data_IF_075570224838
#
_entry.id   IF_075570224838
#
_cell.length_a   1.000
_cell.length_b   1.000
_cell.length_c   1.000
_cell.angle_alpha   90.00
_cell.angle_beta   90.00
_cell.angle_gamma   90.00
#
_symmetry.space_group_name_H-M   'P 1'
#
loop_
_entity.id
_entity.type
_entity.pdbx_description
1 polymer ?
#
# COMPACT_ATOMS: atom_id res chain seq x y z
N UNK A 1 23.53 2.63 38.08
CA UNK A 1 22.26 2.77 39.14
C UNK A 1 21.48 1.55 38.33
N UNK A 2 20.62 0.75 38.93
CA UNK A 2 19.61 -0.40 38.14
C UNK A 2 18.81 0.42 38.09
N UNK A 3 17.58 0.64 36.90
CA UNK A 3 16.40 0.76 37.18
C UNK A 3 15.77 -0.17 37.00
N UNK A 4 14.69 -0.24 38.21
CA UNK A 4 13.77 -1.01 38.88
C UNK A 4 12.53 -0.74 38.75
N UNK A 5 12.07 0.33 37.53
CA UNK A 5 10.73 0.49 36.92
C UNK A 5 10.07 -0.40 36.56
N UNK A 6 8.73 -0.44 36.44
CA UNK A 6 8.26 -1.74 35.81
C UNK A 6 8.05 -1.57 34.04
N UNK A 7 8.88 -0.80 33.42
CA UNK A 7 8.89 -0.41 32.22
C UNK A 7 10.34 -0.99 31.71
N UNK A 8 11.44 -0.54 32.84
CA UNK A 8 12.76 -1.03 32.55
C UNK A 8 12.76 -2.72 32.68
N UNK A 9 11.88 -3.84 33.33
CA UNK A 9 11.88 -4.85 33.35
C UNK A 9 11.00 -5.42 32.10
N UNK A 10 10.12 -4.75 31.64
CA UNK A 10 9.86 -5.48 30.71
C UNK A 10 10.37 -5.52 29.62
N UNK A 11 11.14 -4.02 29.35
CA UNK A 11 12.08 -4.26 27.91
C UNK A 11 13.03 -4.99 28.43
N UNK A 12 13.60 -5.01 29.73
CA UNK A 12 14.64 -6.13 29.79
C UNK A 12 14.79 -7.33 29.52
N UNK A 13 13.32 -7.51 29.83
CA UNK A 13 13.02 -9.21 29.49
C UNK A 13 12.51 -9.45 28.20
N UNK A 14 11.77 -8.56 27.79
CA UNK A 14 11.85 -8.61 26.07
C UNK A 14 13.41 -8.55 25.40
N UNK A 15 13.97 -7.93 25.77
CA UNK A 15 15.22 -7.96 25.54
C UNK A 15 16.30 -9.52 25.78
N UNK A 16 16.21 -10.28 26.22
CA UNK A 16 16.50 -11.32 27.14
C UNK A 16 16.55 -12.23 26.65
N UNK A 17 14.87 -12.30 26.13
CA UNK A 17 13.81 -13.14 25.15
C UNK A 17 14.30 -13.14 23.59
N UNK A 18 15.03 -11.81 23.21
CA UNK A 18 15.26 -11.82 21.84
C UNK A 18 16.68 -12.49 21.78
N UNK A 19 17.40 -12.04 22.74
CA UNK A 19 18.91 -12.39 22.73
C UNK A 19 19.48 -13.67 22.42
N UNK A 20 20.21 -14.45 21.81
CA UNK A 20 20.60 -15.51 21.35
C UNK A 20 22.10 -15.42 21.96
N UNK A 21 22.26 -15.56 23.32
CA UNK A 21 23.71 -15.85 23.80
C UNK A 21 24.84 -17.16 23.49
N UNK A 22 24.48 -17.80 22.67
CA UNK A 22 25.29 -18.79 21.93
C UNK A 22 26.00 -18.44 20.87
N UNK A 23 24.99 -17.06 20.13
CA UNK A 23 26.23 -16.17 19.30
C UNK A 23 26.63 -15.47 19.76
N UNK A 24 28.25 -15.57 18.97
CA UNK A 24 29.00 -14.25 19.28
C UNK A 24 28.91 -13.23 18.89
N UNK A 25 28.54 -12.16 19.25
CA UNK A 25 27.82 -10.61 18.77
C UNK A 25 29.47 -9.92 18.31
N UNK A 26 30.48 -10.21 18.15
CA UNK A 26 31.51 -9.54 16.94
C UNK A 26 31.51 -10.59 16.17
N UNK A 27 30.73 -11.57 15.70
CA UNK A 27 30.67 -12.68 14.46
C UNK A 27 29.33 -12.46 13.96
N UNK A 28 28.46 -12.60 14.68
CA UNK A 28 26.98 -12.11 13.84
C UNK A 28 26.32 -11.06 15.10
N UNK A 29 25.86 -9.98 14.98
CA UNK A 29 25.36 -9.49 16.00
C UNK A 29 24.14 -9.47 15.94
N UNK A 30 23.37 -9.71 14.35
CA UNK A 30 22.36 -10.01 14.23
C UNK A 30 21.78 -11.27 14.56
N UNK A 31 21.96 -12.39 14.33
CA UNK A 31 22.33 -13.46 15.03
C UNK A 31 22.11 -13.63 16.50
N UNK A 32 22.70 -12.83 16.78
CA UNK A 32 22.99 -12.26 18.45
C UNK A 32 21.57 -11.92 19.13
N UNK A 33 21.32 -11.01 18.84
CA UNK A 33 19.98 -9.98 18.94
C UNK A 33 18.42 -10.22 18.84
N UNK A 34 18.84 -11.37 17.36
CA UNK A 34 16.94 -11.78 16.67
C UNK A 34 16.87 -13.00 16.93
N UNK A 35 18.15 -14.37 16.87
CA UNK A 35 17.56 -15.58 17.12
C UNK A 35 16.84 -15.97 18.13
N UNK A 36 16.64 -15.50 19.10
CA UNK A 36 15.93 -15.48 20.14
C UNK A 36 14.68 -15.28 19.89
N UNK A 37 14.12 -14.17 18.99
CA UNK A 37 12.70 -13.80 19.23
C UNK A 37 12.10 -14.82 17.90
N UNK A 38 13.06 -14.95 16.45
CA UNK A 38 12.60 -15.99 15.55
C UNK A 38 12.23 -17.42 15.84
N UNK A 39 13.35 -17.99 16.95
CA UNK A 39 12.56 -19.21 17.97
C UNK A 39 11.42 -19.01 17.64
N UNK A 40 10.89 -18.37 18.77
CA UNK A 40 9.30 -18.39 19.09
C UNK A 40 7.90 -17.61 18.42
N UNK A 41 9.06 -16.61 17.02
CA UNK A 41 7.64 -16.08 16.62
C UNK A 41 7.99 -16.25 15.14
N UNK A 42 6.72 -16.77 14.47
CA UNK A 42 6.26 -16.69 13.08
C UNK A 42 6.77 -15.42 12.09
N UNK A 43 6.70 -14.57 13.23
CA UNK A 43 6.99 -13.26 12.35
C UNK A 43 8.59 -12.32 12.66
N UNK A 44 8.18 -11.34 11.80
CA UNK A 44 9.84 -10.37 11.98
C UNK A 44 9.31 -9.36 12.65
N UNK A 45 10.38 -8.69 13.54
CA UNK A 45 10.04 -8.05 14.64
C UNK A 45 8.98 -6.66 14.38
N UNK A 46 9.74 -6.32 12.98
CA UNK A 46 8.96 -5.52 12.22
C UNK A 46 7.48 -5.56 11.80
N UNK A 47 7.23 -7.18 11.67
CA UNK A 47 5.91 -7.40 11.39
C UNK A 47 4.88 -7.25 13.21
N UNK A 48 5.49 -7.90 13.82
CA UNK A 48 5.20 -8.12 15.09
C UNK A 48 4.57 -6.21 15.62
N UNK A 49 5.74 -5.31 15.83
CA UNK A 49 5.54 -4.04 15.91
C UNK A 49 4.27 -3.43 15.04
N UNK A 50 4.62 -3.83 13.98
CA UNK A 50 3.16 -3.20 13.06
C UNK A 50 2.04 -4.17 13.66
N UNK A 51 1.96 -5.42 13.97
CA UNK A 51 1.00 -6.07 14.33
C UNK A 51 0.18 -5.48 15.65
N UNK A 52 0.84 -5.11 16.55
CA UNK A 52 0.49 -4.36 17.84
C UNK A 52 -0.02 -3.25 17.45
N UNK A 53 0.34 -2.41 16.83
CA UNK A 53 -0.45 -0.77 16.43
C UNK A 53 -1.57 -1.45 15.71
N UNK A 54 -2.02 -2.48 14.66
CA UNK A 54 -3.11 -2.64 13.76
C UNK A 54 -4.06 -3.21 15.00
N UNK A 55 -3.76 -4.05 16.27
CA UNK A 55 -4.66 -4.03 17.00
C UNK A 55 -5.05 -3.35 17.91
N UNK A 56 -3.70 -2.35 18.25
CA UNK A 56 -4.61 -0.64 19.34
C UNK A 56 -5.61 0.07 18.20
N UNK A 57 -5.32 0.23 17.07
CA UNK A 57 -6.19 0.45 16.12
C UNK A 57 -7.50 0.06 16.12
N UNK A 58 -7.74 -1.59 15.81
CA UNK A 58 -8.53 -2.46 16.27
C UNK A 58 -9.58 -2.48 17.25
N UNK A 59 -9.00 -2.02 18.56
CA UNK A 59 -9.47 -1.98 19.44
C UNK A 59 -10.15 -0.72 19.64
N UNK A 60 -9.37 0.37 19.29
CA UNK A 60 -10.00 1.54 19.01
C UNK A 60 -11.24 1.67 18.37
N UNK A 61 -10.95 1.08 17.19
CA UNK A 61 -12.52 1.18 16.19
C UNK A 61 -13.51 0.67 16.84
N UNK A 62 -13.54 -0.84 17.60
CA UNK A 62 -14.25 -1.31 17.90
C UNK A 62 -14.97 -0.76 19.27
N UNK A 63 -14.10 -0.09 20.03
CA UNK A 63 -14.76 0.66 21.20
C UNK A 63 -15.82 1.96 20.86
N UNK A 64 -15.53 2.50 19.08
CA UNK A 64 -16.34 3.35 18.91
C UNK A 64 -17.86 3.33 19.13
N UNK A 65 -18.55 4.15 19.51
CA UNK A 65 -20.14 4.46 18.72
C UNK A 65 -20.45 4.92 17.74
N UNK A 66 -21.26 3.86 16.81
CA UNK A 66 -21.61 4.69 14.98
C UNK A 66 -22.79 4.47 15.08
N UNK A 67 -23.15 5.40 15.17
CA UNK A 67 -24.48 5.72 14.88
C UNK A 67 -25.25 5.37 13.55
N UNK A 68 -26.67 5.22 13.24
CA UNK A 68 -26.76 4.73 11.67
C UNK A 68 -26.70 6.14 10.83
N UNK A 69 -26.87 7.21 11.55
CA UNK A 69 -27.01 8.60 10.97
C UNK A 69 -26.35 9.70 11.50
N UNK A 70 -25.77 10.71 10.78
CA UNK A 70 -24.81 11.15 11.53
C UNK A 70 -23.36 11.06 11.87
N UNK A 71 -23.00 10.24 11.42
CA UNK A 71 -21.68 9.81 11.55
C UNK A 71 -20.66 11.23 11.47
N UNK A 72 -19.68 11.35 12.14
CA UNK A 72 -18.47 11.91 11.97
C UNK A 72 -17.00 11.21 11.05
N UNK A 73 -16.33 12.21 10.62
CA UNK A 73 -15.37 11.18 9.65
C UNK A 73 -14.49 10.07 10.88
N UNK A 74 -14.29 10.48 11.68
CA UNK A 74 -13.64 9.31 12.30
C UNK A 74 -14.71 8.01 12.64
N UNK A 75 -16.00 8.14 13.21
CA UNK A 75 -17.27 7.36 12.78
C UNK A 75 -16.92 6.33 11.27
N UNK A 76 -17.30 7.30 10.36
CA UNK A 76 -17.43 6.41 9.49
C UNK A 76 -15.81 5.81 8.94
N UNK A 77 -14.40 6.13 9.20
CA UNK A 77 -13.77 5.39 9.40
C UNK A 77 -13.34 4.22 9.99
N UNK A 78 -14.05 4.34 11.49
CA UNK A 78 -14.36 2.67 12.10
C UNK A 78 -15.06 1.94 11.32
N UNK A 79 -16.27 2.61 10.83
CA UNK A 79 -17.50 1.62 9.97
C UNK A 79 -16.91 0.87 9.59
N UNK A 80 -15.76 1.44 8.09
CA UNK A 80 -15.09 1.45 7.30
C UNK A 80 -14.27 -0.07 7.92
N UNK A 81 -13.36 -0.01 8.85
CA UNK A 81 -12.23 -0.82 9.39
C UNK A 81 -13.37 -1.89 9.82
N UNK A 82 -14.42 -1.72 10.46
CA UNK A 82 -15.15 -2.74 10.93
C UNK A 82 -16.04 -3.88 9.90
N UNK A 83 -16.18 -2.88 8.92
CA UNK A 83 -17.02 -4.13 7.72
C UNK A 83 -15.56 -4.59 7.09
N UNK A 84 -14.70 -4.03 7.11
CA UNK A 84 -13.68 -4.74 6.31
C UNK A 84 -13.41 -5.85 7.68
N UNK A 85 -13.13 -5.73 8.38
CA UNK A 85 -13.05 -7.23 9.37
C UNK A 85 -14.00 -8.32 9.53
N UNK A 86 -14.78 -7.79 9.54
CA UNK A 86 -16.48 -8.80 9.37
C UNK A 86 -16.12 -9.88 8.26
N UNK A 87 -15.72 -9.09 7.24
CA UNK A 87 -15.33 -10.29 6.16
C UNK A 87 -14.33 -10.71 6.44
N UNK A 88 -13.29 -10.14 6.95
CA UNK A 88 -12.13 -11.08 7.46
C UNK A 88 -12.37 -12.35 7.83
N UNK A 89 -13.25 -12.32 8.88
CA UNK A 89 -13.62 -12.85 10.25
C UNK A 89 -14.94 -13.68 9.47
N UNK A 90 -15.18 -13.82 8.86
CA UNK A 90 -16.31 -15.04 7.98
C UNK A 90 -17.70 -14.29 8.59
N UNK A 91 -18.06 -12.88 9.09
CA UNK A 91 -18.87 -12.43 9.71
C UNK A 91 -20.14 -11.72 8.40
N UNK A 92 -19.42 -11.53 7.32
CA UNK A 92 -19.80 -10.86 6.30
C UNK A 92 -19.54 -11.85 4.44
N UNK A 93 -20.36 -11.45 3.78
CA UNK A 93 -19.98 -12.49 2.54
C UNK A 93 -20.18 -11.17 1.68
N UNK A 94 -19.49 -10.19 0.95
CA UNK A 94 -19.51 -9.13 0.52
C UNK A 94 -18.72 -9.34 -1.43
N UNK A 95 -19.29 -10.96 -1.63
CA UNK A 95 -18.94 -11.41 -3.01
C UNK A 95 -19.60 -10.83 -4.08
N UNK A 96 -20.71 -10.53 -4.02
CA UNK A 96 -22.17 -9.97 -4.76
C UNK A 96 -21.54 -8.31 -5.19
N UNK A 97 -21.59 -7.81 -4.04
CA UNK A 97 -21.33 -6.35 -3.83
C UNK A 97 -19.69 -5.90 -4.78
N UNK A 98 -18.93 -6.73 -4.35
CA UNK A 98 -17.43 -6.64 -5.37
C UNK A 98 -17.51 -7.08 -6.37
N UNK A 99 -18.55 -8.03 -6.87
CA UNK A 99 -18.87 -8.31 -8.45
C UNK A 99 -19.85 -7.23 -9.22
N UNK A 100 -20.36 -6.95 -8.56
CA UNK A 100 -21.04 -5.48 -9.33
C UNK A 100 -20.33 -4.32 -8.65
N UNK A 101 -19.32 -4.09 -8.57
CA UNK A 101 -18.23 -2.65 -8.41
C UNK A 101 -17.19 -3.52 -9.51
N UNK A 102 -16.90 -4.40 -9.95
CA UNK A 102 -15.55 -4.79 -10.49
C UNK A 102 -16.73 -4.43 -12.14
N UNK A 103 -17.77 -5.31 -12.50
CA UNK A 103 -18.48 -4.68 -13.28
C UNK A 103 -18.75 -3.21 -13.90
N UNK A 104 -19.09 -2.36 -12.63
CA UNK A 104 -19.48 -0.97 -12.75
C UNK A 104 -17.70 -0.42 -12.97
N UNK A 105 -16.63 -0.80 -12.75
CA UNK A 105 -15.36 -0.64 -13.48
C UNK A 105 -14.80 -1.49 -14.61
N UNK A 106 -15.92 -1.63 -15.62
CA UNK A 106 -15.45 -2.66 -16.94
C UNK A 106 -14.80 -3.70 -16.59
N UNK A 107 -14.61 -4.80 -15.74
CA UNK A 107 -13.48 -5.86 -15.10
C UNK A 107 -14.48 -7.14 -15.58
N UNK A 108 -15.16 -7.47 -16.15
CA UNK A 108 -15.62 -9.32 -17.14
C UNK A 108 -15.10 -10.41 -16.59
N UNK A 109 -13.88 -10.22 -15.43
CA UNK A 109 -13.63 -11.41 -15.40
C UNK A 109 -14.77 -12.45 -14.58
N UNK A 110 -14.54 -13.31 -14.91
CA UNK A 110 -13.79 -13.95 -15.30
C UNK A 110 -14.31 -14.45 -16.98
N UNK A 111 -15.04 -14.00 -17.39
CA UNK A 111 -15.28 -13.87 -18.90
C UNK A 111 -14.74 -12.98 -19.82
N UNK A 112 -14.24 -13.75 -20.64
CA UNK A 112 -13.10 -12.60 -22.10
C UNK A 112 -13.97 -11.56 -22.12
N UNK A 113 -13.27 -10.31 -22.29
CA UNK A 113 -14.20 -9.27 -22.43
C UNK A 113 -14.73 -9.37 -23.82
N UNK A 114 -16.42 -9.17 -24.33
CA UNK A 114 -16.62 -9.34 -25.79
C UNK A 114 -16.19 -8.32 -26.42
N UNK A 115 -15.15 -7.32 -25.96
CA UNK A 115 -14.84 -6.33 -27.30
C UNK A 115 -13.51 -6.15 -26.20
N UNK A 116 -12.69 -4.85 -26.95
CA UNK A 116 -11.79 -3.88 -26.44
C UNK A 116 -12.25 -3.35 -25.51
N UNK A 117 -12.39 -3.49 -24.06
CA UNK A 117 -13.12 -2.38 -23.34
C UNK A 117 -11.83 -1.36 -22.91
N UNK A 118 -12.57 -0.25 -22.76
CA UNK A 118 -11.68 0.95 -22.29
C UNK A 118 -10.22 0.76 -21.40
N UNK A 119 -9.17 0.16 -21.65
CA UNK A 119 -8.30 -0.17 -20.35
C UNK A 119 -7.84 1.15 -19.31
N UNK A 120 -7.89 2.01 -20.21
CA UNK A 120 -7.53 2.90 -19.83
C UNK A 120 -8.67 3.98 -19.13
N UNK A 121 -9.72 3.22 -18.99
CA UNK A 121 -10.77 4.22 -18.05
C UNK A 121 -10.61 2.84 -16.87
N UNK A 122 -10.44 2.10 -17.31
CA UNK A 122 -10.64 0.88 -16.06
C UNK A 122 -9.77 0.93 -15.51
N UNK A 123 -8.24 1.03 -15.68
CA UNK A 123 -6.77 2.02 -14.49
C UNK A 123 -6.67 3.04 -14.04
N UNK A 124 -8.14 4.24 -14.55
CA UNK A 124 -8.61 5.12 -13.91
C UNK A 124 -9.29 4.98 -13.00
N UNK A 125 -10.32 4.14 -13.05
CA UNK A 125 -11.48 3.85 -12.15
C UNK A 125 -11.14 2.96 -11.17
N UNK A 126 -10.27 1.98 -11.47
CA UNK A 126 -10.05 1.13 -10.25
C UNK A 126 -8.90 2.19 -9.49
N UNK A 127 -7.85 2.86 -9.41
CA UNK A 127 -7.13 3.60 -8.69
C UNK A 127 -7.17 5.22 -8.25
N UNK A 128 -8.47 5.62 -9.02
CA UNK A 128 -8.85 7.13 -8.36
C UNK A 128 -10.24 6.95 -7.89
N UNK A 129 -10.94 6.11 -8.34
CA UNK A 129 -12.71 5.64 -7.93
C UNK A 129 -12.57 4.69 -6.51
N UNK A 130 -11.56 3.63 -6.69
CA UNK A 130 -11.91 2.93 -5.73
C UNK A 130 -10.64 2.71 -5.06
N UNK A 131 -9.55 3.26 -5.42
CA UNK A 131 -8.38 3.28 -4.81
C UNK A 131 -7.67 1.98 -4.71
N UNK A 132 -8.13 0.61 -5.40
CA UNK A 132 -7.61 0.20 -6.30
C UNK A 132 -6.62 -0.01 -6.92
N UNK A 133 -5.38 0.30 -7.03
CA UNK A 133 -3.96 0.34 -7.46
C UNK A 133 -3.43 -0.88 -7.83
N UNK A 134 -3.82 -1.55 -8.57
CA UNK A 134 -3.49 -3.07 -8.83
C UNK A 134 -1.94 -3.30 -9.33
N UNK A 135 -2.14 -2.49 -10.80
CA UNK A 135 -0.94 -2.49 -11.49
C UNK A 135 0.03 -1.24 -11.75
N UNK A 136 -0.78 -0.19 -11.66
CA UNK A 136 -0.45 1.25 -11.79
C UNK A 136 -1.39 2.43 -10.65
N UNK A 137 -0.95 2.94 -10.13
CA UNK A 137 -1.63 4.66 -9.26
C UNK A 137 -1.43 5.52 -9.87
N UNK A 138 -2.74 6.12 -9.78
CA UNK A 138 -3.05 7.58 -10.18
C UNK A 138 -3.36 8.60 -9.25
N UNK A 139 -2.27 9.77 -9.22
CA UNK A 139 -2.58 10.27 -7.91
C UNK A 139 -2.58 12.12 -9.05
N UNK A 140 -3.32 12.82 -8.32
CA UNK A 140 -3.21 14.04 -8.98
C UNK A 140 -2.39 14.96 -7.50
N UNK A 141 -1.12 15.39 -8.18
CA UNK A 141 -0.32 16.01 -7.73
C UNK A 141 -0.07 17.63 -7.90
N UNK A 142 -0.71 18.17 -7.06
CA UNK A 142 -0.37 19.89 -7.14
C UNK A 142 0.80 20.07 -6.51
N UNK A 143 1.83 20.73 -7.50
CA UNK A 143 3.29 21.32 -7.09
C UNK A 143 2.82 23.17 -7.49
N UNK A 144 3.71 23.76 -6.93
CA UNK A 144 3.88 24.61 -6.70
C UNK A 144 4.21 25.21 -8.83
N UNK A 145 4.54 24.22 -9.38
CA UNK A 145 4.96 24.48 -10.60
C UNK A 145 4.12 23.69 -11.71
N UNK A 146 2.83 22.95 -11.40
CA UNK A 146 1.52 22.46 -12.25
C UNK A 146 1.18 21.20 -11.63
N UNK A 147 0.18 21.38 -11.94
CA UNK A 147 -0.90 20.26 -11.72
C UNK A 147 -0.57 19.09 -12.13
N UNK A 148 -0.05 17.66 -12.07
CA UNK A 148 0.42 17.32 -12.72
C UNK A 148 -0.43 15.55 -12.22
N UNK A 149 -0.80 14.62 -13.05
CA UNK A 149 -1.13 13.39 -13.15
C UNK A 149 -0.07 12.32 -13.16
N UNK A 150 0.49 12.20 -11.48
CA UNK A 150 1.68 11.55 -11.00
C UNK A 150 1.06 9.78 -11.05
N UNK A 151 1.30 9.24 -12.29
CA UNK A 151 2.13 7.92 -12.47
C UNK A 151 3.30 6.88 -11.72
N UNK A 152 2.26 6.01 -11.22
CA UNK A 152 3.43 5.32 -10.35
C UNK A 152 3.14 3.00 -10.39
N UNK A 153 3.75 2.67 -9.85
CA UNK A 153 3.72 1.48 -9.79
C UNK A 153 2.68 1.32 -8.85
N UNK A 154 1.67 0.49 -9.09
CA UNK A 154 0.70 0.05 -8.03
C UNK A 154 1.11 -0.30 -6.38
N UNK A 155 0.55 0.13 -5.41
CA UNK A 155 0.93 -0.33 -4.07
C UNK A 155 0.67 -1.69 -4.17
N UNK A 156 -0.56 -2.86 -4.99
CA UNK A 156 -1.08 -4.00 -4.76
C UNK A 156 0.14 -4.85 -5.38
N UNK A 157 0.64 -4.27 -6.72
CA UNK A 157 1.78 -4.45 -7.25
C UNK A 157 3.07 -5.26 -6.45
N UNK A 158 3.19 -4.15 -5.66
CA UNK A 158 4.43 -4.73 -4.75
C UNK A 158 4.40 -5.23 -3.78
N UNK A 159 2.85 -5.94 -3.11
CA UNK A 159 2.60 -6.90 -2.80
C UNK A 159 2.45 -8.19 -3.05
N UNK A 160 1.70 -8.69 -4.55
CA UNK A 160 1.61 -9.67 -5.34
C UNK A 160 3.10 -9.88 -6.27
N UNK A 161 4.13 -8.86 -5.86
CA UNK A 161 5.50 -9.43 -6.66
C UNK A 161 6.28 -9.43 -5.33
N UNK A 162 6.23 -9.55 -4.35
CA UNK A 162 6.52 -10.43 -2.90
C UNK A 162 6.44 -12.16 -3.14
N UNK A 163 6.85 -12.65 -3.53
CA UNK A 163 6.54 -13.91 -4.01
C UNK A 163 6.56 -14.64 -2.55
N UNK A 164 6.92 -14.07 -1.38
CA UNK A 164 6.96 -14.07 -0.09
C UNK A 164 5.74 -14.36 0.92
N UNK A 165 4.31 -13.81 0.19
CA UNK A 165 3.05 -13.38 0.89
C UNK A 165 2.09 -14.08 0.63
N UNK A 166 1.96 -14.86 -0.63
CA UNK A 166 0.93 -15.45 -0.73
C UNK A 166 0.69 -17.03 -1.41
N UNK A 167 1.63 -17.24 -2.16
CA UNK A 167 1.63 -18.72 -3.11
C UNK A 167 3.35 -18.80 -3.43
N UNK A 168 3.38 -19.78 -2.29
CA UNK A 168 5.33 -20.21 -2.53
C UNK A 168 5.65 -21.22 -3.52
N UNK A 169 4.19 -21.85 -4.24
CA UNK A 169 4.17 -22.90 -5.23
C UNK A 169 2.89 -22.65 -6.34
N UNK A 170 3.54 -23.16 -7.69
CA UNK A 170 2.84 -22.89 -8.97
C UNK A 170 1.09 -23.43 -8.68
N UNK A 171 1.09 -24.72 -7.69
CA UNK A 171 -0.07 -25.50 -6.98
C UNK A 171 -1.17 -24.82 -6.51
N UNK A 172 -0.37 -23.70 -5.47
CA UNK A 172 -1.49 -22.91 -4.81
C UNK A 172 -1.44 -22.44 -5.34
N UNK A 173 -1.05 -21.21 -6.96
CA UNK A 173 -1.73 -20.04 -7.65
C UNK A 173 -2.73 -21.09 -8.00
N UNK A 174 -2.80 -22.42 -8.83
CA UNK A 174 -3.96 -23.11 -9.72
C UNK A 174 -4.76 -23.18 -8.77
N UNK A 175 -5.07 -23.92 -7.46
CA UNK A 175 -5.95 -23.79 -6.25
C UNK A 175 -6.91 -22.63 -6.22
N UNK A 176 -6.18 -21.82 -5.75
CA UNK A 176 -6.67 -20.21 -5.62
C UNK A 176 -7.34 -19.91 -6.87
N UNK A 177 -6.82 -19.95 -7.98
CA UNK A 177 -7.50 -19.55 -9.36
C UNK A 177 -8.92 -20.33 -9.52
N UNK A 178 -8.37 -21.20 -9.02
CA UNK A 178 -10.05 -22.19 -9.31
C UNK A 178 -11.20 -22.07 -8.25
N UNK A 179 -10.89 -21.31 -7.23
CA UNK A 179 -11.58 -21.21 -6.01
C UNK A 179 -11.91 -19.63 -6.29
N UNK A 180 -11.62 -18.75 -6.99
CA UNK A 180 -11.91 -17.48 -7.78
C UNK A 180 -13.03 -17.54 -8.23
N UNK A 181 -12.23 -18.71 -9.30
CA UNK A 181 -13.38 -18.92 -10.89
C UNK A 181 -15.13 -19.64 -10.49
N UNK A 182 -14.48 -20.30 -9.03
CA UNK A 182 -15.86 -21.10 -8.60
C UNK A 182 -16.82 -19.88 -8.13
N UNK A 183 -15.77 -18.91 -6.74
CA UNK A 183 -16.97 -17.93 -6.43
C UNK A 183 -17.40 -17.08 -7.31
N UNK A 184 -16.72 -16.48 -8.35
CA UNK A 184 -17.58 -15.58 -9.44
C UNK A 184 -18.25 -16.31 -10.46
N UNK A 185 -17.94 -17.62 -10.61
CA UNK A 185 -18.86 -18.22 -11.67
C UNK A 185 -20.48 -18.45 -10.64
N UNK A 186 -20.50 -19.04 -9.48
CA UNK A 186 -21.39 -19.75 -8.73
C UNK A 186 -22.92 -18.87 -9.09
N UNK A 187 -22.94 -17.64 -9.20
CA UNK A 187 -24.09 -17.16 -9.79
C UNK A 187 -24.59 -17.18 -11.54
N UNK A 188 -23.85 -17.89 -12.30
CA UNK A 188 -24.05 -17.38 -13.32
C UNK A 188 -24.26 -18.69 -14.24
N UNK A 189 -25.82 -19.11 -14.08
CA UNK A 189 -26.18 -20.35 -14.86
C UNK A 189 -26.27 -19.70 -16.34
N UNK A 190 -26.00 -18.65 -17.12
CA UNK A 190 -26.59 -18.27 -18.49
C UNK A 190 -25.22 -17.45 -19.25
N UNK A 191 -24.05 -17.83 -18.23
CA UNK A 191 -23.08 -17.22 -19.19
C UNK A 191 -22.71 -17.76 -20.84
N UNK A 192 -23.02 -17.57 -21.86
CA UNK A 192 -22.52 -17.85 -23.01
C UNK A 192 -21.04 -17.34 -23.55
N UNK A 193 -20.41 -16.04 -22.84
CA UNK A 193 -19.09 -15.46 -23.02
C UNK A 193 -17.64 -16.72 -23.09
N UNK A 194 -17.32 -16.55 -23.49
CA UNK A 194 -16.09 -17.76 -23.54
C UNK A 194 -15.44 -17.12 -21.87
N UNK A 195 -14.66 -18.32 -21.47
CA UNK A 195 -14.33 -17.60 -19.99
C UNK A 195 -12.70 -18.33 -20.13
N UNK A 196 -11.80 -17.03 -19.37
CA UNK A 196 -10.64 -17.22 -19.61
C UNK A 196 -9.96 -18.20 -18.78
N UNK A 197 -9.21 -19.05 -19.16
CA UNK A 197 -8.17 -20.53 -18.51
C UNK A 197 -6.97 -19.76 -17.75
N UNK A 198 -6.47 -20.97 -16.81
CA UNK A 198 -5.85 -20.65 -15.69
C UNK A 198 -4.36 -20.11 -16.52
N UNK A 199 -4.26 -21.00 -18.21
CA UNK A 199 -3.13 -21.19 -18.79
C UNK A 199 -2.93 -19.89 -19.24
N UNK A 200 -3.90 -19.27 -19.84
CA UNK A 200 -3.88 -17.95 -20.04
C UNK A 200 -3.65 -16.74 -19.74
N UNK A 201 -4.27 -16.63 -18.40
CA UNK A 201 -4.38 -16.16 -17.07
C UNK A 201 -2.96 -15.46 -16.73
N UNK A 202 -2.25 -16.85 -16.69
CA UNK A 202 -0.95 -17.30 -15.71
C UNK A 202 0.06 -17.19 -17.10
N UNK A 203 0.13 -17.16 -18.40
CA UNK A 203 1.17 -16.53 -19.18
C UNK A 203 0.92 -15.41 -19.37
N UNK A 204 -0.15 -14.59 -19.36
CA UNK A 204 -0.25 -13.31 -19.67
C UNK A 204 0.57 -12.53 -17.98
N UNK A 205 0.51 -13.16 -16.90
CA UNK A 205 0.80 -13.03 -15.67
C UNK A 205 2.35 -13.04 -15.54
N UNK A 206 3.08 -14.23 -16.06
CA UNK A 206 4.72 -14.42 -15.71
C UNK A 206 5.08 -13.69 -16.90
N UNK A 207 4.83 -12.87 -17.79
CA UNK A 207 4.98 -12.21 -18.60
C UNK A 207 5.05 -10.60 -18.51
N UNK A 208 3.80 -10.40 -18.01
CA UNK A 208 4.19 -8.63 -17.57
C UNK A 208 4.73 -8.72 -16.23
N UNK A 209 4.29 -9.63 -15.16
CA UNK A 209 5.56 -9.67 -14.08
C UNK A 209 6.75 -9.50 -14.21
N UNK A 210 7.15 -10.63 -14.63
CA UNK A 210 8.88 -10.90 -15.12
C UNK A 210 9.44 -9.63 -16.19
N UNK A 211 8.46 -8.92 -16.40
CA UNK A 211 8.98 -7.48 -17.52
C UNK A 211 9.14 -6.16 -15.92
N UNK A 212 8.64 -6.28 -15.88
CA UNK A 212 7.63 -4.77 -14.57
C UNK A 212 8.56 -5.02 -13.07
N UNK A 213 8.85 -6.03 -13.06
CA UNK A 213 9.43 -6.13 -12.11
C UNK A 213 11.41 -5.94 -12.20
N UNK A 214 11.92 -6.62 -13.26
CA UNK A 214 12.80 -6.18 -13.59
C UNK A 214 13.26 -4.26 -13.80
N UNK A 215 12.08 -4.12 -14.13
CA UNK A 215 11.70 -2.34 -14.80
C UNK A 215 11.49 -1.95 -13.16
N UNK A 216 11.54 -2.34 -12.05
CA UNK A 216 10.99 -2.00 -10.83
C UNK A 216 12.19 -1.74 -9.69
N UNK A 217 12.96 -1.03 -10.40
CA UNK A 217 14.48 -1.14 -8.86
C UNK A 217 13.81 -0.13 -7.69
N UNK A 218 14.81 -0.17 -6.78
CA UNK A 218 14.55 0.11 -5.71
C UNK A 218 14.80 1.89 -5.29
N UNK A 219 16.17 1.74 -6.52
CA UNK A 219 16.67 3.15 -7.56
C UNK A 219 15.47 4.05 -7.42
N UNK A 220 14.57 3.34 -8.52
CA UNK A 220 13.47 4.80 -9.10
C UNK A 220 12.36 5.14 -7.75
N UNK A 221 12.10 4.32 -6.40
CA UNK A 221 11.11 4.46 -5.63
C UNK A 221 11.21 6.05 -5.32
N UNK A 222 12.37 6.50 -5.28
CA UNK A 222 12.69 7.76 -5.20
C UNK A 222 13.79 8.81 -6.27
N UNK A 223 13.68 8.65 -7.49
CA UNK A 223 13.51 9.45 -8.29
C UNK A 223 12.85 10.64 -8.26
N UNK A 224 13.66 11.83 -8.91
CA UNK A 224 13.11 12.70 -9.39
C UNK A 224 11.80 12.56 -10.27
N UNK A 225 10.32 13.76 -9.72
CA UNK A 225 9.54 13.25 -11.08
C UNK A 225 10.20 13.94 -11.81
N UNK A 226 9.38 13.24 -13.45
CA UNK A 226 9.80 13.33 -14.25
C UNK A 226 8.85 13.41 -15.28
N UNK A 227 8.95 14.05 -16.25
CA UNK A 227 7.68 13.78 -17.55
C UNK A 227 7.35 12.56 -18.74
N UNK A 228 6.12 12.02 -18.08
CA UNK A 228 5.84 10.46 -18.66
C UNK A 228 5.09 10.73 -20.23
N UNK A 229 5.94 11.47 -20.66
CA UNK A 229 5.57 11.52 -22.12
C UNK A 229 5.12 10.64 -23.20
N UNK A 230 6.18 9.15 -22.96
CA UNK A 230 5.82 8.03 -23.42
C UNK A 230 4.37 7.24 -22.88
N UNK A 231 3.90 7.15 -21.84
CA UNK A 231 2.77 7.36 -21.40
C UNK A 231 1.11 7.93 -21.98
N UNK A 232 2.35 9.05 -22.69
CA UNK A 232 0.78 9.96 -22.88
C UNK A 232 0.50 9.65 -24.46
N UNK A 233 1.79 9.33 -25.18
CA UNK A 233 1.81 9.61 -26.52
C UNK A 233 2.73 8.07 -27.16
N UNK A 234 1.55 6.94 -27.19
CA UNK A 234 2.11 5.60 -27.45
C UNK A 234 1.02 5.49 -28.07
N UNK A 235 1.19 5.59 -29.40
CA UNK A 235 0.20 4.91 -30.54
C UNK A 235 0.14 3.75 -30.64
N UNK A 236 0.73 2.47 -30.61
CA UNK A 236 1.05 1.21 -30.87
C UNK A 236 0.37 0.61 -29.27
N UNK A 237 0.62 1.62 -28.73
CA UNK A 237 -0.16 1.16 -27.26
C UNK A 237 -1.86 1.68 -27.25
N UNK A 238 -2.21 2.64 -28.10
CA UNK A 238 -3.39 2.86 -28.58
C UNK A 238 -3.85 3.95 -27.60
N UNK A 239 -2.65 5.03 -27.25
CA UNK A 239 -2.93 5.96 -26.10
C UNK A 239 -2.42 7.07 -27.07
N UNK A 240 -3.02 8.30 -26.86
CA UNK A 240 -2.87 9.58 -27.40
C UNK A 240 -3.68 10.69 -25.92
N UNK A 241 -3.19 12.63 -26.28
CA UNK A 241 -3.16 12.68 -25.30
C UNK A 241 -5.12 13.06 -25.46
N UNK A 242 -5.75 12.97 -26.78
CA UNK A 242 -7.21 12.98 -26.83
C UNK A 242 -7.84 12.57 -25.85
N UNK A 243 -7.24 11.15 -25.88
CA UNK A 243 -8.19 9.64 -25.39
C UNK A 243 -7.69 9.82 -24.06
N UNK A 244 -6.46 10.32 -23.25
CA UNK A 244 -6.05 10.55 -21.67
C UNK A 244 -7.21 11.95 -21.23
N UNK A 245 -7.60 13.07 -21.91
CA UNK A 245 -7.91 13.90 -22.03
C UNK A 245 -9.93 13.39 -21.85
N UNK A 246 -9.94 12.93 -22.59
CA UNK A 246 -11.20 12.02 -22.59
C UNK A 246 -11.75 11.08 -21.18
N UNK A 247 -10.58 10.50 -21.16
CA UNK A 247 -10.42 9.59 -20.18
C UNK A 247 -10.93 10.61 -18.44
N UNK A 248 -9.87 11.63 -18.17
CA UNK A 248 -9.97 12.16 -17.51
C UNK A 248 -11.04 13.15 -17.03
N UNK A 249 -11.57 13.37 -18.34
CA UNK A 249 -13.06 14.34 -18.69
C UNK A 249 -14.35 13.57 -17.66
N UNK A 250 -14.04 12.38 -17.98
CA UNK A 250 -15.30 11.26 -17.03
C UNK A 250 -15.25 11.42 -15.48
N UNK A 251 -14.07 11.42 -14.95
CA UNK A 251 -13.60 11.64 -13.65
C UNK A 251 -14.10 13.16 -13.31
N UNK A 252 -14.19 14.49 -14.00
CA UNK A 252 -14.05 15.49 -13.78
C UNK A 252 -12.71 16.29 -13.67
N UNK A 253 -11.44 15.55 -13.62
CA UNK A 253 -10.51 16.08 -13.27
C UNK A 253 -9.73 17.07 -14.83
N UNK A 254 -9.97 18.07 -14.42
CA UNK A 254 -9.08 19.22 -15.37
C UNK A 254 -7.97 19.45 -14.66
N UNK A 255 -6.72 19.28 -15.44
CA UNK A 255 -5.62 19.85 -14.96
C UNK A 255 -5.59 21.16 -15.84
N UNK A 256 -4.56 22.16 -14.58
CA UNK A 256 -4.36 23.55 -15.37
C UNK A 256 -3.18 23.06 -16.00
N UNK A 257 -3.07 23.58 -17.31
CA UNK A 257 -2.12 24.00 -18.55
C UNK A 257 -1.86 22.94 -19.14
N UNK A 258 -3.33 22.15 -19.57
CA UNK A 258 -3.26 20.89 -20.35
C UNK A 258 -2.81 19.55 -19.59
N UNK A 259 -2.32 18.01 -20.26
CA UNK A 259 -2.06 16.88 -19.66
C UNK A 259 -0.61 16.98 -19.36
N UNK A 260 -0.59 17.56 -18.64
CA UNK A 260 1.00 16.89 -17.69
C UNK A 260 0.78 15.64 -16.76
N UNK A 261 1.73 14.83 -17.76
CA UNK A 261 1.72 13.45 -16.73
C UNK A 261 3.33 13.25 -16.45
N UNK A 262 3.31 13.04 -15.13
CA UNK A 262 4.68 12.79 -14.60
C UNK A 262 4.69 11.64 -13.55
N UNK A 263 5.82 10.88 -13.75
CA UNK A 263 6.54 9.61 -13.16
C UNK A 263 7.86 9.84 -12.32
N UNK A 264 8.14 9.18 -11.10
CA UNK A 264 9.11 8.98 -10.36
C UNK A 264 10.02 7.38 -10.51
N UNK A 265 9.23 6.75 -11.48
CA UNK A 265 10.03 5.31 -11.93
C UNK A 265 9.21 5.37 -13.37
N UNK A 266 9.92 6.10 -14.43
CA UNK A 266 10.29 5.76 -15.95
C UNK A 266 10.44 4.85 -16.41
N UNK A 267 11.35 3.63 -15.93
CA UNK A 267 11.52 2.61 -16.38
C UNK A 267 10.39 1.45 -16.27
N UNK A 268 9.68 2.07 -15.34
CA UNK A 268 8.32 1.27 -15.50
C UNK A 268 7.17 1.31 -15.64
N UNK A 269 7.28 2.52 -16.12
CA UNK A 269 6.10 3.47 -17.02
C UNK A 269 6.02 3.26 -18.47
N UNK A 270 7.84 3.05 -18.79
CA UNK A 270 8.18 2.48 -19.89
C UNK A 270 8.06 0.91 -20.29
N UNK A 271 7.90 0.44 -19.64
CA UNK A 271 7.80 -1.10 -19.11
C UNK A 271 6.06 -1.57 -19.47
N UNK A 272 5.75 -0.76 -18.84
CA UNK A 272 4.27 -1.26 -18.92
C UNK A 272 3.54 -0.69 -20.13
N UNK A 273 4.20 0.64 -20.40
CA UNK A 273 3.70 0.67 -22.08
C UNK A 273 3.97 -0.55 -23.12
N UNK A 274 5.28 -0.57 -22.93
CA UNK A 274 5.71 -1.82 -24.15
C UNK A 274 5.03 -2.96 -24.10
N UNK A 275 4.55 -3.27 -22.85
CA UNK A 275 3.69 -4.37 -22.57
C UNK A 275 2.27 -4.16 -23.07
N UNK A 276 1.46 -3.06 -22.88
CA UNK A 276 0.63 -2.82 -23.44
C UNK A 276 0.38 -2.82 -24.81
N UNK A 277 1.65 -2.10 -25.64
CA UNK A 277 1.72 -2.74 -27.32
C UNK A 277 1.72 -4.11 -27.73
N UNK A 278 2.53 -4.83 -26.71
CA UNK A 278 2.74 -6.26 -27.38
C UNK A 278 1.64 -7.14 -26.84
N UNK A 279 0.77 -6.90 -25.74
CA UNK A 279 -0.49 -8.00 -25.05
C UNK A 279 -1.73 -7.41 -26.14
N UNK A 280 -1.64 -6.07 -26.89
CA UNK A 280 -2.99 -5.48 -27.05
C UNK A 280 -4.12 -4.99 -26.08
N UNK A 281 -4.90 -4.58 -26.10
CA UNK A 281 -5.92 -3.90 -25.05
C UNK A 281 -6.59 -4.91 -24.45
N UNK A 282 -7.18 -6.07 -25.10
CA UNK A 282 -7.31 -7.80 -24.48
C UNK A 282 -6.41 -8.15 -23.50
N UNK A 283 -5.11 -8.54 -23.69
CA UNK A 283 -4.33 -8.98 -23.03
C UNK A 283 -3.88 -8.77 -21.91
N UNK A 284 -3.97 -7.08 -22.22
CA UNK A 284 -3.63 -5.95 -20.62
C UNK A 284 -5.10 -5.96 -20.33
N UNK A 285 -6.51 -6.12 -20.71
CA UNK A 285 -7.39 -5.93 -19.99
C UNK A 285 -7.50 -7.35 -18.93
N UNK A 286 -7.27 -8.77 -19.47
CA UNK A 286 -7.20 -10.10 -18.61
C UNK A 286 -5.79 -9.67 -17.58
N UNK A 287 -5.00 -8.91 -18.09
CA UNK A 287 -3.91 -8.89 -16.81
C UNK A 287 -4.42 -8.08 -15.96
N UNK A 288 -5.00 -6.52 -16.11
CA UNK A 288 -5.39 -5.92 -15.24
C UNK A 288 -6.56 -6.40 -14.23
N UNK A 289 -7.58 -6.66 -14.83
CA UNK A 289 -8.60 -7.72 -13.95
C UNK A 289 -8.08 -8.51 -13.32
N UNK A 290 -7.16 -9.27 -13.46
CA UNK A 290 -6.17 -10.50 -13.10
C UNK A 290 -6.18 -10.30 -11.57
N UNK A 291 -5.68 -8.96 -11.65
CA UNK A 291 -4.87 -8.33 -10.37
C UNK A 291 -5.84 -7.56 -9.80
N UNK A 292 -6.29 -7.13 -10.43
CA UNK A 292 -7.44 -6.57 -9.73
C UNK A 292 -8.75 -7.49 -8.51
N UNK A 293 -9.10 -8.24 -9.38
CA UNK A 293 -9.86 -9.40 -8.62
C UNK A 293 -9.10 -10.02 -7.70
N UNK A 294 -7.55 -9.85 -7.56
CA UNK A 294 -6.77 -10.66 -6.56
C UNK A 294 -6.81 -9.35 -5.23
N UNK A 295 -6.56 -8.23 -5.65
CA UNK A 295 -6.94 -7.30 -4.38
C UNK A 295 -7.88 -7.41 -4.11
N UNK A 296 -9.09 -7.48 -4.67
CA UNK A 296 -10.98 -7.11 -4.36
C UNK A 296 -11.32 -8.31 -3.61
N UNK A 297 -10.83 -9.61 -4.39
CA UNK A 297 -11.00 -10.85 -3.68
C UNK A 297 -10.72 -10.48 -2.07
N UNK A 298 -9.51 -9.90 -1.12
CA UNK A 298 -9.59 -9.45 0.03
C UNK A 298 -10.71 -8.77 0.77
N UNK A 299 -11.80 -8.31 -0.05
CA UNK A 299 -12.79 -7.85 0.65
C UNK A 299 -14.04 -8.80 0.18
N UNK A 300 -14.27 -9.80 -0.21
CA UNK A 300 -15.40 -10.29 -0.45
C UNK A 300 -16.03 -11.61 0.69
N UNK A 301 -15.23 -13.08 1.06
CA UNK A 301 -15.26 -13.53 1.68
C UNK A 301 -14.11 -14.07 2.31
N UNK A 302 -14.23 -14.41 3.30
CA UNK A 302 -12.97 -14.91 4.66
C UNK A 302 -12.70 -16.75 3.44
N UNK A 303 -12.96 -17.17 2.99
CA UNK A 303 -12.78 -18.42 2.18
C UNK A 303 -11.83 -18.05 1.61
N UNK A 304 -11.84 -16.71 0.08
CA UNK A 304 -10.98 -16.04 -0.82
C UNK A 304 -9.81 -15.69 -0.09
N UNK A 305 -9.80 -15.29 0.71
CA UNK A 305 -8.80 -14.54 1.76
C UNK A 305 -8.20 -15.94 2.37
N UNK A 306 -8.16 -16.98 2.79
CA UNK A 306 -7.42 -18.18 3.06
C UNK A 306 -7.26 -18.85 1.99
N UNK A 307 -7.85 -19.15 0.89
CA UNK A 307 -7.06 -19.66 -0.04
C UNK A 307 -6.09 -18.43 -0.66
N UNK A 308 -6.24 -17.18 -0.30
CA UNK A 308 -5.01 -16.32 -1.37
C UNK A 308 -4.08 -16.63 -0.26
N UNK A 309 -3.91 -16.99 1.17
CA UNK A 309 -2.71 -17.72 2.26
C UNK A 309 -2.30 -18.52 2.40
N UNK A 310 -3.21 -19.68 1.22
CA UNK A 310 -2.65 -21.45 1.18
C UNK A 310 -2.71 -22.00 2.22
N UNK A 311 -4.31 -21.36 3.04
CA UNK A 311 -4.99 -22.22 4.65
C UNK A 311 -4.40 -21.79 5.33
N UNK A 312 -2.98 -21.08 5.41
CA UNK A 312 -2.69 -20.29 6.80
C UNK A 312 -3.68 -19.39 6.90
N UNK A 313 -4.81 -19.94 8.19
CA UNK A 313 -5.13 -19.07 9.08
C UNK A 313 -4.22 -17.78 9.39
N UNK A 314 -3.38 -18.76 10.45
CA UNK A 314 -2.56 -16.72 11.34
C UNK A 314 -2.21 -16.34 10.44
N UNK A 315 -1.54 -16.74 9.34
CA UNK A 315 -0.81 -15.35 8.03
C UNK A 315 -1.97 -14.68 7.50
N UNK A 316 -3.53 -15.24 7.06
CA UNK A 316 -4.43 -14.70 6.39
C UNK A 316 -5.04 -13.50 7.75
N UNK A 317 -5.35 -14.03 8.76
CA UNK A 317 -5.71 -13.23 9.92
C UNK A 317 -5.18 -11.87 9.98
N UNK A 318 -3.40 -11.98 10.31
CA UNK A 318 -2.63 -10.62 10.67
C UNK A 318 -2.24 -10.02 9.36
N UNK A 319 -2.34 -10.37 8.20
CA UNK A 319 -2.45 -9.91 6.73
C UNK A 319 -3.69 -9.02 6.62
N UNK A 320 -4.70 -9.81 6.86
CA UNK A 320 -5.80 -8.87 6.19
C UNK A 320 -6.39 -8.33 7.34
N UNK A 321 -5.84 -8.19 8.55
CA UNK A 321 -6.17 -7.29 9.79
C UNK A 321 -5.39 -5.36 9.58
N UNK A 322 -4.05 -6.73 8.90
CA UNK A 322 -3.15 -5.14 8.70
C UNK A 322 -3.09 -4.63 7.39
N UNK A 323 -4.38 -5.55 6.39
CA UNK A 323 -4.94 -4.94 5.05
C UNK A 323 -6.21 -3.79 5.30
N UNK A 324 -6.85 -4.23 6.47
CA UNK A 324 -7.77 -3.44 6.67
C UNK A 324 -7.58 -2.21 7.44
N UNK A 325 -6.24 -2.17 8.08
CA UNK A 325 -6.22 -0.82 9.14
C UNK A 325 -5.31 -0.01 7.51
N UNK A 326 -4.59 -0.60 6.89
CA UNK A 326 -4.24 0.18 5.98
C UNK A 326 -4.71 1.04 4.37
N UNK A 327 -6.08 -0.13 4.47
CA UNK A 327 -7.16 0.82 3.91
C UNK A 327 -7.95 1.78 4.34
N UNK A 328 -8.85 1.55 5.67
CA UNK A 328 -9.14 2.76 6.45
C UNK A 328 -7.85 4.01 6.56
N UNK A 329 -6.46 3.54 6.86
CA UNK A 329 -6.05 4.86 6.42
C UNK A 329 -5.84 5.42 4.98
N UNK A 330 -5.55 4.49 4.32
CA UNK A 330 -5.83 5.31 2.90
C UNK A 330 -6.80 5.97 2.60
N UNK A 331 -7.71 5.66 3.18
CA UNK A 331 -9.01 6.34 2.72
C UNK A 331 -9.32 7.32 3.82
N UNK A 332 -9.03 7.22 4.99
CA UNK A 332 -9.18 7.93 6.24
C UNK A 332 -8.08 8.28 7.21
N UNK A 333 -6.89 8.66 6.84
CA UNK A 333 -5.98 8.58 7.36
C UNK A 333 -6.10 9.10 9.10
N UNK A 334 -6.27 10.66 8.88
CA UNK A 334 -6.21 11.43 9.58
C UNK A 334 -7.84 11.27 10.51
N UNK A 335 -8.71 10.41 9.64
CA UNK A 335 -9.85 10.57 10.48
C UNK A 335 -10.12 9.67 11.48
N UNK A 336 -9.39 8.42 11.56
CA UNK A 336 -9.01 7.23 12.70
C UNK A 336 -7.72 7.49 13.15
N UNK A 337 -6.42 7.94 13.03
CA UNK A 337 -4.89 7.93 13.41
C UNK A 337 -5.25 9.22 14.59
N UNK A 338 -5.85 10.14 14.16
CA UNK A 338 -5.58 11.40 14.60
C UNK A 338 -6.24 11.54 15.97
N UNK A 339 -7.62 11.11 16.10
CA UNK A 339 -8.37 10.47 17.50
C UNK A 339 -7.23 9.65 18.46
N UNK A 340 -6.97 8.12 17.73
CA UNK A 340 -6.31 7.25 18.31
C UNK A 340 -5.36 7.76 18.88
N UNK A 341 -4.28 8.61 18.10
CA UNK A 341 -3.31 9.32 18.64
C UNK A 341 -3.32 10.05 19.66
N UNK A 342 -4.13 11.13 19.81
CA UNK A 342 -4.50 11.95 20.72
C UNK A 342 -4.84 11.15 22.35
N UNK A 343 -5.25 10.01 21.90
CA UNK A 343 -5.96 9.28 23.11
C UNK A 343 -4.50 8.37 23.78
N UNK A 344 -3.76 8.22 22.78
CA UNK A 344 -2.19 6.84 23.09
C UNK A 344 -1.18 7.47 23.30
N UNK A 345 -1.22 8.51 22.84
CA UNK A 345 0.21 9.47 22.75
C UNK A 345 0.07 10.59 24.33
N UNK A 346 1.35 10.27 25.43
CA UNK A 346 1.00 11.05 25.98
C UNK A 346 1.73 12.82 25.90
N UNK A 347 1.30 13.91 26.31
CA UNK A 347 1.38 14.98 25.91
C UNK A 347 2.81 15.10 25.80
N UNK A 348 4.11 14.82 27.02
CA UNK A 348 5.27 14.86 26.38
C UNK A 348 5.85 13.55 25.38
N UNK A 349 5.58 12.99 25.20
CA UNK A 349 5.78 11.95 24.24
C UNK A 349 6.27 12.82 22.81
N UNK A 350 5.42 13.48 21.95
CA UNK A 350 5.89 14.59 21.19
C UNK A 350 6.87 15.59 21.54
N UNK A 351 7.18 16.21 22.53
CA UNK A 351 8.44 17.11 23.11
C UNK A 351 9.53 15.43 22.98
N UNK A 352 9.73 14.59 23.80
CA UNK A 352 11.48 13.74 23.90
C UNK A 352 10.96 13.39 22.32
N UNK A 353 10.25 13.08 21.40
CA UNK A 353 10.22 12.26 19.84
C UNK A 353 11.07 13.95 19.73
N UNK A 354 10.66 14.95 19.66
CA UNK A 354 11.46 16.07 18.82
C UNK A 354 12.50 16.56 19.55
N UNK A 355 12.97 16.28 20.98
CA UNK A 355 14.09 16.66 21.39
C UNK A 355 15.27 15.67 20.82
N UNK A 356 14.95 14.35 20.92
CA UNK A 356 15.33 13.01 20.18
C UNK A 356 16.33 13.47 18.87
N UNK A 357 14.77 14.10 18.24
CA UNK A 357 15.52 14.63 16.33
C UNK A 357 15.76 15.32 16.30
N UNK A 358 16.20 16.62 17.39
CA UNK A 358 16.83 17.91 17.24
C UNK A 358 18.61 17.46 17.61
N UNK A 359 18.44 16.28 19.22
CA UNK A 359 19.79 15.83 19.10
C UNK A 359 20.66 15.08 18.25
N UNK A 360 19.74 13.92 17.48
CA UNK A 360 19.98 13.18 16.23
C UNK A 360 20.63 14.19 15.03
N UNK A 361 19.96 15.42 14.65
CA UNK A 361 20.44 16.43 13.66
C UNK A 361 21.51 16.74 13.94
N UNK A 362 21.99 16.82 15.42
CA UNK A 362 23.06 18.31 15.79
C UNK A 362 24.11 17.14 15.89
N UNK A 363 24.10 16.03 16.22
CA UNK A 363 25.24 15.03 16.22
C UNK A 363 25.42 14.66 14.45
N UNK A 364 24.48 14.71 13.92
CA UNK A 364 24.36 14.14 12.61
C UNK A 364 25.74 15.64 11.58
N UNK A 365 25.56 16.65 11.90
CA UNK A 365 25.77 17.74 12.12
C UNK A 365 27.48 18.00 12.16
N UNK A 366 27.27 17.79 13.50
CA UNK A 366 28.62 18.08 13.60
C UNK A 366 29.84 16.54 13.32
N UNK A 367 28.96 15.62 12.80
CA UNK A 367 29.96 14.41 12.58
C UNK A 367 30.43 15.24 10.64
N UNK A 368 29.68 15.49 9.99
CA UNK A 368 29.57 16.15 8.16
C UNK A 368 30.37 17.31 8.61
N UNK A 369 30.40 17.98 9.20
CA UNK A 369 31.40 19.28 9.50
C UNK A 369 32.49 18.37 9.71
N UNK A 370 33.08 17.61 10.89
CA UNK A 370 34.34 17.00 11.24
C UNK A 370 35.00 15.91 9.95
N UNK A 371 33.90 16.03 8.75
CA UNK A 371 34.31 15.16 7.94
C UNK A 371 35.24 15.60 6.67
N UNK A 372 36.77 14.94 6.65
CA UNK A 372 37.57 15.58 5.53
C UNK A 372 36.90 15.76 4.33
N UNK A 373 37.35 17.14 3.98
CA UNK A 373 36.80 17.22 2.13
C UNK A 373 35.24 17.78 2.46
N UNK A 374 34.83 18.23 3.34
CA UNK A 374 33.42 18.64 3.62
C UNK A 374 33.07 19.84 2.49
N UNK A 375 33.91 20.84 3.11
CA UNK A 375 33.99 22.28 2.13
C UNK A 375 33.96 21.98 0.64
N UNK A 376 34.70 20.74 0.03
CA UNK A 376 35.24 20.47 -1.28
C UNK A 376 33.68 20.29 -1.90
N UNK A 377 32.83 20.24 -1.68
CA UNK A 377 31.24 19.30 -1.54
C UNK A 377 30.04 20.53 -1.79
N UNK A 378 29.87 21.28 -2.56
CA UNK A 378 28.96 22.24 -2.99
C UNK A 378 27.75 21.59 -2.39
N UNK A 379 27.60 20.53 -3.06
CA UNK A 379 25.97 20.06 -3.18
C UNK A 379 25.72 19.47 -1.52
N UNK A 380 26.61 19.39 -0.69
CA UNK A 380 26.69 19.29 0.65
C UNK A 380 26.03 20.38 1.36
N UNK A 381 26.62 21.68 1.15
CA UNK A 381 25.68 22.59 1.42
C UNK A 381 24.54 23.34 1.10
N UNK A 382 23.98 22.93 0.22
CA UNK A 382 23.13 23.43 -0.76
C UNK A 382 21.92 22.36 0.18
N UNK A 383 21.92 21.54 0.18
CA UNK A 383 21.42 20.45 0.76
C UNK A 383 21.17 20.60 2.73
N UNK A 384 21.32 21.38 2.94
CA UNK A 384 21.27 22.06 4.35
C UNK A 384 20.28 23.12 4.15
N UNK A 385 19.55 24.00 3.83
CA UNK A 385 18.45 24.28 3.13
C UNK A 385 17.71 23.65 2.84
N UNK A 386 17.45 22.31 2.38
CA UNK A 386 16.21 21.29 2.39
C UNK A 386 16.20 20.47 4.10
N UNK A 387 17.56 20.21 4.32
CA UNK A 387 17.26 19.57 5.58
C UNK A 387 16.42 20.29 6.88
N UNK A 388 16.83 21.61 6.86
CA UNK A 388 16.37 22.31 8.07
C UNK A 388 14.83 22.95 7.44
N UNK A 389 14.31 23.01 6.15
CA UNK A 389 13.13 23.15 6.20
C UNK A 389 11.88 22.56 6.14
N UNK A 390 11.88 21.35 6.79
CA UNK A 390 11.08 20.01 7.62
C UNK A 390 10.94 20.53 9.00
N UNK A 391 11.95 20.96 9.58
CA UNK A 391 11.99 21.81 11.28
C UNK A 391 11.24 23.38 10.89
N UNK A 392 11.26 23.89 10.18
CA UNK A 392 10.81 25.22 10.23
C UNK A 392 9.24 25.26 10.37
N UNK A 393 8.21 24.54 9.94
CA UNK A 393 6.88 24.10 9.85
C UNK A 393 6.67 23.54 11.39
N UNK A 394 7.25 23.16 12.04
CA UNK A 394 7.37 22.80 13.83
C UNK A 394 7.26 24.41 14.25
N UNK A 395 6.00 24.80 14.03
CA UNK A 395 5.72 25.94 14.76
C UNK A 395 5.88 25.46 16.17
N UNK A 396 6.17 25.89 17.53
CA UNK A 396 6.13 26.12 18.75
C UNK A 396 4.55 25.81 19.12
N UNK A 397 4.19 24.22 19.30
CA UNK A 397 3.39 24.07 20.06
C UNK A 397 2.62 24.97 21.23
N UNK A 398 1.77 25.92 21.20
CA UNK A 398 1.59 26.95 21.80
C UNK A 398 1.16 26.07 22.89
N UNK A 399 1.81 26.07 24.41
CA UNK A 399 1.40 25.09 25.34
C UNK A 399 -0.32 26.10 25.46
N UNK A 400 -1.17 25.14 25.14
CA UNK A 400 -2.94 24.99 25.81
C UNK A 400 -2.61 25.24 27.42
N UNK A 401 -2.34 26.38 27.97
CA UNK A 401 -2.53 26.12 29.60
C UNK A 401 -3.57 25.21 29.47
N UNK A 402 -3.61 24.54 30.36
CA UNK A 402 -4.41 23.38 31.24
C UNK A 402 -5.12 24.29 31.93
N UNK A 403 -6.60 23.93 30.56
CA UNK A 403 -7.94 24.07 31.11
C UNK A 403 -8.33 23.34 31.62
N UNK A 404 -8.61 23.46 33.18
CA UNK A 404 -9.07 22.18 34.01
C UNK A 404 -10.47 22.06 33.56
N UNK A 405 -10.47 20.45 33.21
CA UNK A 405 -11.58 19.98 32.98
C UNK A 405 -12.53 20.29 34.65
N UNK A 406 -13.69 20.45 34.05
CA UNK A 406 -14.72 20.60 35.70
C UNK A 406 -14.78 18.98 35.94
#
# INVERSE_FOLDING_TARGET
MLCSSSACRDYSDSLKTSINTSVDPCRSFTHFVCDGWERDNVFSVRQHQFAEVVERVRDFAFAMEIPVKGQNETQMAAALYRSCDDVVHGRSDQLALVMELLRGANITWPEDPEGPGDLLHTLLYTSLRLGWDAVVTFTISRTPLEDALVVKPGSSFSFVYDKTVGFETEEGKRVYFNELMRAFRGDQRNVTARIVSYEDTIAVENMALGKLAQAYSVSERNGTLSRAQEFVDAPDAGLSEARWTAALSRFRINLTGGLNVATRSPSYVKTFVSLWATLGEAGMHLFVSWCTVQVAALYTNRELILNYYDKDSRKAQVYSDAFCVSRAMIMSNAALFAPYTAQVLRSDAMVDAREVTLSVRSAFRDRLEAWPHYEENVTVVSNWASLDAPFRTFAPLKSTGSRGVP
#
